data_IF_265537130063
#
_entry.id   IF_265537130063
#
_cell.length_a   1.000
_cell.length_b   1.000
_cell.length_c   1.000
_cell.angle_alpha   90.00
_cell.angle_beta   90.00
_cell.angle_gamma   90.00
#
_symmetry.space_group_name_H-M   'P 1'
#
loop_
_entity.id
_entity.type
_entity.pdbx_description
1 polymer ?
#
# COMPACT_ATOMS: atom_id res chain seq x y z
N UNK A 1 -0.22 -44.01 52.68
CA UNK A 1 0.21 -42.42 51.73
C UNK A 1 0.57 -43.01 50.27
N UNK A 2 -0.08 -41.77 49.99
CA UNK A 2 0.19 -42.67 48.00
C UNK A 2 1.07 -41.70 47.35
N UNK A 3 2.04 -42.25 46.49
CA UNK A 3 2.69 -41.72 46.01
C UNK A 3 2.41 -41.28 44.41
N UNK A 4 2.90 -39.27 44.59
CA UNK A 4 2.30 -38.89 43.55
C UNK A 4 2.79 -39.31 41.99
N UNK A 5 2.58 -39.62 41.37
CA UNK A 5 3.09 -39.97 39.66
C UNK A 5 3.16 -38.66 38.97
N UNK A 6 4.75 -38.26 38.66
CA UNK A 6 4.84 -37.12 37.52
C UNK A 6 5.06 -37.03 36.77
N UNK A 7 3.72 -36.75 35.62
CA UNK A 7 3.71 -36.98 34.35
C UNK A 7 4.22 -35.79 33.38
N UNK A 8 5.46 -36.25 33.18
CA UNK A 8 6.19 -35.63 32.83
C UNK A 8 5.54 -34.88 30.96
N UNK A 9 4.89 -34.22 30.93
CA UNK A 9 4.52 -33.52 29.36
C UNK A 9 5.38 -32.37 28.95
N UNK A 10 6.06 -32.99 28.04
CA UNK A 10 6.80 -32.57 26.92
C UNK A 10 6.17 -30.96 26.28
N UNK A 11 6.63 -30.17 25.91
CA UNK A 11 5.90 -29.16 25.63
C UNK A 11 6.07 -29.31 23.61
N UNK A 12 4.61 -29.82 23.24
CA UNK A 12 4.88 -30.21 21.92
C UNK A 12 4.85 -28.73 21.02
N UNK A 13 6.11 -28.13 20.32
CA UNK A 13 6.78 -27.42 19.37
C UNK A 13 5.58 -27.20 18.61
N UNK A 14 4.14 -26.61 18.68
CA UNK A 14 3.76 -25.77 17.25
C UNK A 14 4.75 -25.50 16.11
N UNK A 15 4.73 -26.34 14.61
CA UNK A 15 4.93 -25.41 13.91
C UNK A 15 4.72 -24.88 13.74
N UNK A 16 4.35 -23.07 13.67
CA UNK A 16 3.71 -22.20 12.88
C UNK A 16 4.36 -22.29 11.51
N UNK A 17 3.09 -22.40 10.84
CA UNK A 17 3.37 -22.52 9.44
C UNK A 17 4.15 -21.21 8.63
N UNK A 18 5.22 -21.03 7.99
CA UNK A 18 5.72 -19.73 7.69
C UNK A 18 4.44 -18.99 7.09
N UNK A 19 4.53 -17.88 7.19
CA UNK A 19 2.87 -17.02 6.44
C UNK A 19 3.74 -17.14 5.10
N UNK A 20 2.50 -17.32 4.16
CA UNK A 20 2.31 -17.10 2.55
C UNK A 20 3.25 -15.55 2.67
N UNK A 21 4.31 -15.76 1.67
CA UNK A 21 5.12 -14.61 0.84
C UNK A 21 3.58 -13.62 -0.04
N UNK A 22 3.66 -12.25 0.34
CA UNK A 22 2.98 -11.55 0.00
C UNK A 22 3.12 -11.11 -1.56
N UNK A 23 2.23 -11.53 -2.76
CA UNK A 23 2.67 -12.34 -3.91
C UNK A 23 1.52 -10.78 -4.86
N UNK A 24 2.03 -10.16 -6.52
CA UNK A 24 1.01 -9.86 -6.92
C UNK A 24 0.58 -8.46 -6.35
N UNK A 25 -0.59 -7.72 -6.08
CA UNK A 25 -1.46 -6.83 -5.79
C UNK A 25 -1.79 -6.65 -4.02
N UNK A 26 -1.03 -8.19 -3.59
CA UNK A 26 -1.59 -8.04 -2.03
C UNK A 26 0.63 -7.40 -1.48
N UNK A 27 1.20 -6.74 -2.03
CA UNK A 27 2.52 -6.63 -2.16
C UNK A 27 2.53 -4.85 -1.46
N UNK A 28 1.06 -4.53 -2.19
CA UNK A 28 0.70 -2.82 -2.25
C UNK A 28 0.32 -2.82 -0.45
N UNK A 29 0.23 -2.87 0.56
CA UNK A 29 -0.63 -2.63 2.12
C UNK A 29 -0.60 -1.07 1.91
N UNK A 30 -1.56 -0.67 2.12
CA UNK A 30 -2.06 0.53 3.25
C UNK A 30 -1.10 0.47 4.70
N UNK A 31 -0.78 1.39 4.86
CA UNK A 31 0.08 1.46 6.49
C UNK A 31 -0.67 1.58 7.62
N UNK A 32 -1.35 0.09 7.83
CA UNK A 32 -1.56 -0.92 9.23
C UNK A 32 -0.76 -0.49 10.88
N UNK A 33 -0.57 0.78 10.89
CA UNK A 33 -0.13 1.09 12.02
C UNK A 33 1.57 2.38 12.30
N UNK A 34 1.81 2.62 13.38
CA UNK A 34 2.58 4.01 14.28
C UNK A 34 2.02 5.08 13.57
N UNK A 35 1.35 5.06 12.20
CA UNK A 35 0.87 6.50 11.98
C UNK A 35 -0.24 6.40 12.21
N UNK A 36 -0.65 7.06 13.28
CA UNK A 36 -2.45 7.38 13.35
C UNK A 36 -2.80 7.81 12.62
N UNK A 37 -2.75 7.03 11.08
CA UNK A 37 -3.53 7.19 10.02
C UNK A 37 -5.19 7.36 10.05
N UNK A 38 -5.82 8.16 11.37
CA UNK A 38 -7.10 8.29 10.91
C UNK A 38 -7.47 9.62 9.93
N UNK A 39 -7.56 8.85 8.80
CA UNK A 39 -8.03 9.80 7.58
C UNK A 39 -9.41 9.51 7.23
N UNK A 40 -10.61 9.97 7.98
CA UNK A 40 -11.74 9.48 8.10
C UNK A 40 -12.32 10.46 7.12
N UNK A 41 -11.88 11.32 6.47
CA UNK A 41 -12.05 12.08 5.40
C UNK A 41 -11.18 11.99 4.20
N UNK A 42 -10.56 10.82 3.89
CA UNK A 42 -10.05 10.60 2.32
C UNK A 42 -11.12 9.00 2.73
N UNK A 43 -11.06 8.49 3.51
CA UNK A 43 -11.87 7.13 3.95
C UNK A 43 -13.07 7.61 3.18
N UNK A 44 -13.91 8.95 3.51
CA UNK A 44 -15.38 8.91 2.84
C UNK A 44 -15.07 9.41 1.85
N UNK A 45 -14.43 9.67 1.06
CA UNK A 45 -14.30 10.08 -0.40
C UNK A 45 -13.88 9.00 -0.76
N UNK A 46 -13.00 8.15 -0.70
CA UNK A 46 -12.65 6.77 -1.32
C UNK A 46 -14.08 6.14 -0.85
N UNK A 47 -14.75 6.33 -0.30
CA UNK A 47 -16.46 5.41 -0.21
C UNK A 47 -16.93 6.19 -1.77
N UNK A 48 -17.01 7.45 -2.12
CA UNK A 48 -17.76 7.52 -3.44
C UNK A 48 -17.06 7.31 -4.35
N UNK A 49 -15.62 6.82 -4.48
CA UNK A 49 -15.56 6.09 -5.78
C UNK A 49 -15.12 5.11 -5.42
N UNK A 50 -16.09 4.33 -6.23
CA UNK A 50 -16.13 2.85 -6.39
C UNK A 50 -16.33 1.99 -7.70
N UNK A 51 -16.80 3.46 -8.91
CA UNK A 51 -17.09 2.33 -10.22
C UNK A 51 -15.84 2.28 -11.24
N UNK A 52 -16.00 1.74 -11.93
CA UNK A 52 -15.10 1.32 -12.94
C UNK A 52 -14.22 2.89 -13.27
N UNK A 53 -15.18 3.61 -13.76
CA UNK A 53 -14.77 5.16 -14.49
C UNK A 53 -14.04 6.14 -13.31
N UNK A 54 -14.40 5.35 -11.72
CA UNK A 54 -13.34 6.22 -11.57
C UNK A 54 -12.20 6.31 -10.99
N UNK A 55 -11.28 5.57 -11.82
CA UNK A 55 -10.02 5.25 -11.70
C UNK A 55 -9.34 5.97 -12.53
N UNK A 56 -9.64 7.05 -13.43
CA UNK A 56 -8.91 7.86 -13.61
C UNK A 56 -8.86 9.26 -12.65
N UNK A 57 -9.56 9.65 -11.98
CA UNK A 57 -9.45 10.41 -10.71
C UNK A 57 -9.04 9.87 -9.56
N UNK A 58 -9.14 8.54 -9.64
CA UNK A 58 -8.30 7.76 -8.33
C UNK A 58 -6.62 7.85 -8.59
N UNK A 59 -6.10 7.76 -9.95
CA UNK A 59 -4.63 7.92 -10.34
C UNK A 59 -4.39 9.34 -10.25
N UNK A 60 -5.26 10.28 -10.76
CA UNK A 60 -4.89 11.75 -9.91
C UNK A 60 -4.80 12.10 -8.64
N UNK A 61 -5.22 11.56 -8.02
CA UNK A 61 -5.74 11.95 -6.67
C UNK A 61 -4.31 10.99 -6.01
N UNK A 62 -4.04 9.69 -6.58
CA UNK A 62 -2.57 8.87 -5.99
C UNK A 62 -1.34 9.77 -6.35
N UNK A 63 -0.99 10.36 -7.72
CA UNK A 63 -0.43 11.08 -8.15
C UNK A 63 -0.02 12.39 -7.35
N UNK A 64 -1.20 13.21 -7.16
CA UNK A 64 -0.99 14.45 -6.11
C UNK A 64 -0.51 14.21 -5.25
N UNK A 65 -0.72 13.28 -4.18
CA UNK A 65 -0.39 12.97 -2.81
C UNK A 65 1.58 12.40 -3.31
N UNK A 66 1.21 11.60 -3.67
CA UNK A 66 3.02 11.15 -4.27
C UNK A 66 3.84 12.40 -4.70
N UNK A 67 3.56 13.51 -5.51
CA UNK A 67 3.82 14.65 -5.94
C UNK A 67 4.05 15.15 -4.71
N UNK A 68 3.23 15.46 -3.72
CA UNK A 68 3.16 16.47 -2.61
C UNK A 68 3.85 15.57 -1.47
N UNK A 69 4.56 14.13 -1.78
CA UNK A 69 5.52 13.76 -0.38
C UNK A 69 6.68 13.95 -1.01
N UNK A 70 7.21 13.98 -2.41
CA UNK A 70 8.16 14.01 -2.91
C UNK A 70 8.55 15.65 -3.28
N UNK A 71 7.93 16.70 -3.30
CA UNK A 71 7.98 17.94 -3.44
C UNK A 71 8.43 18.54 -1.72
N UNK A 72 7.92 18.02 -0.68
CA UNK A 72 7.97 18.02 0.76
C UNK A 72 9.47 17.47 1.20
N UNK A 73 9.65 16.13 1.05
CA UNK A 73 11.28 15.76 0.53
C UNK A 73 12.22 16.57 0.24
N UNK A 74 12.10 16.91 -1.24
CA UNK A 74 12.65 17.73 -2.01
C UNK A 74 12.77 19.31 -1.32
N UNK A 75 11.96 19.99 -0.29
CA UNK A 75 12.33 21.25 0.77
C UNK A 75 13.57 21.11 1.46
N UNK A 76 13.14 19.75 2.24
CA UNK A 76 13.77 19.30 3.25
C UNK A 76 15.43 19.11 2.68
N UNK A 77 15.36 18.57 1.85
CA UNK A 77 16.85 18.42 1.08
C UNK A 77 17.43 18.98 0.97
N UNK A 78 17.18 20.76 0.74
CA UNK A 78 17.97 21.49 0.55
C UNK A 78 18.79 22.08 1.65
N UNK A 79 19.96 22.75 0.74
CA UNK A 79 21.29 23.22 1.95
C UNK A 79 21.17 24.03 2.53
N UNK A 80 19.68 24.51 2.56
CA UNK A 80 19.56 26.16 3.31
C UNK A 80 18.15 25.86 4.77
N UNK A 81 17.72 24.20 4.15
CA UNK A 81 16.52 23.95 4.98
C UNK A 81 16.96 23.72 6.31
N UNK A 82 17.73 24.58 7.18
CA UNK A 82 17.94 24.10 8.27
C UNK A 82 16.91 23.38 9.11
N UNK A 83 16.86 22.28 9.92
CA UNK A 83 15.96 21.77 10.55
C UNK A 83 14.55 21.62 10.71
N UNK A 84 14.15 21.30 8.83
CA UNK A 84 12.84 21.18 9.01
C UNK A 84 12.13 19.77 8.79
N UNK A 85 12.53 19.33 10.04
CA UNK A 85 11.98 17.78 10.34
C UNK A 85 10.43 18.18 10.20
N UNK A 86 10.10 18.20 10.70
CA UNK A 86 8.74 18.54 10.29
C UNK A 86 8.15 18.17 9.08
N UNK A 87 8.44 18.65 7.96
CA UNK A 87 8.94 18.18 6.65
C UNK A 87 8.57 16.37 6.00
N UNK A 88 9.36 15.88 7.19
CA UNK A 88 9.37 14.05 6.77
C UNK A 88 8.60 13.73 7.05
N UNK A 89 7.70 14.34 8.28
CA UNK A 89 6.19 13.69 8.95
C UNK A 89 5.22 14.09 7.85
N UNK A 90 5.04 14.86 7.26
CA UNK A 90 4.06 15.74 6.46
C UNK A 90 4.50 14.66 5.11
N UNK A 91 5.57 14.77 4.51
CA UNK A 91 5.78 13.77 3.10
C UNK A 91 5.13 12.11 3.76
N UNK A 92 5.68 11.83 4.67
CA UNK A 92 5.47 10.10 4.87
C UNK A 92 4.00 10.16 5.04
N UNK A 93 2.36 11.18 5.83
CA UNK A 93 1.88 11.11 5.97
C UNK A 93 0.93 11.36 4.45
N UNK A 94 1.48 12.12 3.22
CA UNK A 94 1.04 11.95 2.13
C UNK A 94 0.93 11.06 1.42
N UNK A 95 2.65 10.26 1.54
CA UNK A 95 2.96 8.91 1.46
C UNK A 95 1.68 7.89 1.71
N UNK A 96 1.69 7.83 3.04
CA UNK A 96 0.28 7.61 3.64
C UNK A 96 -1.11 6.96 2.42
N UNK A 97 -1.40 8.48 2.31
CA UNK A 97 -2.41 8.50 1.79
C UNK A 97 -2.44 8.09 0.55
N UNK A 98 -1.19 8.36 -0.30
CA UNK A 98 -1.08 7.80 -1.84
C UNK A 98 -1.38 6.00 -1.76
N UNK A 99 -0.78 5.49 -1.10
CA UNK A 99 -1.04 4.30 -0.45
C UNK A 99 -2.29 3.73 -0.09
N UNK A 100 -3.05 4.61 0.45
CA UNK A 100 -4.59 3.87 0.75
C UNK A 100 -4.98 4.28 -0.13
N UNK A 101 -4.93 5.21 -1.44
CA UNK A 101 -5.97 5.89 -2.76
C UNK A 101 -5.14 4.06 -3.58
N UNK A 102 -3.91 3.66 -3.35
CA UNK A 102 -3.41 2.78 -4.17
C UNK A 102 -4.28 1.29 -4.02
N UNK A 103 -4.23 1.26 -2.63
CA UNK A 103 -5.10 0.10 -1.58
C UNK A 103 -6.35 -0.32 -2.03
N UNK A 104 -7.18 1.16 -2.44
CA UNK A 104 -8.34 0.96 -2.58
C UNK A 104 -8.40 0.99 -4.32
N UNK A 105 -7.42 1.23 -5.01
CA UNK A 105 -7.73 1.05 -6.51
C UNK A 105 -7.84 -0.53 -6.83
N UNK A 106 -6.97 -1.21 -6.08
CA UNK A 106 -7.04 -3.08 -5.97
C UNK A 106 -8.60 -3.50 -6.45
N UNK A 107 -9.78 -2.72 -5.73
CA UNK A 107 -10.57 -3.54 -5.70
C UNK A 107 -11.30 -3.07 -6.64
N UNK A 108 -11.07 -1.56 -7.41
CA UNK A 108 -11.76 -1.54 -8.58
C UNK A 108 -11.36 -1.87 -9.95
N UNK A 109 -12.59 -2.36 -10.41
CA UNK A 109 -12.11 -3.14 -11.97
C UNK A 109 -12.18 -1.86 -13.22
N UNK A 110 -11.66 -1.35 -13.70
CA UNK A 110 -11.65 -0.89 -14.81
C UNK A 110 -12.26 -1.33 -15.69
N UNK A 111 -12.88 -0.54 -16.95
CA UNK A 111 -13.71 -0.85 -18.26
C UNK A 111 -12.87 -0.40 -19.11
N UNK A 112 -12.41 0.23 -19.60
CA UNK A 112 -11.61 0.53 -21.06
C UNK A 112 -10.00 0.66 -20.64
N UNK A 113 -9.30 0.43 -21.59
CA UNK A 113 -8.19 -0.18 -21.88
C UNK A 113 -6.91 1.02 -21.10
N UNK A 114 -7.51 2.00 -21.54
CA UNK A 114 -6.66 3.30 -20.94
C UNK A 114 -6.52 3.16 -19.16
N UNK A 115 -7.99 3.08 -18.64
CA UNK A 115 -8.15 3.51 -17.04
C UNK A 115 -7.05 1.95 -16.54
N UNK A 116 -7.08 1.01 -17.52
CA UNK A 116 -6.51 0.02 -17.24
C UNK A 116 -5.07 0.17 -16.93
N UNK A 117 -4.26 0.69 -17.80
CA UNK A 117 -3.37 1.26 -18.14
C UNK A 117 -2.69 1.93 -17.31
N UNK A 118 -3.50 3.25 -16.71
CA UNK A 118 -3.24 4.28 -15.56
C UNK A 118 -3.24 3.78 -14.26
N UNK A 119 -4.44 3.02 -13.71
CA UNK A 119 -4.33 1.93 -12.76
C UNK A 119 -3.16 1.19 -13.08
N UNK A 120 -2.60 -0.06 -13.59
CA UNK A 120 -1.66 -0.47 -13.85
C UNK A 120 -0.27 0.14 -13.19
N UNK A 121 -0.02 1.33 -14.11
CA UNK A 121 0.86 2.32 -13.79
C UNK A 121 1.12 2.84 -12.09
N UNK A 122 0.29 3.46 -11.91
CA UNK A 122 -0.35 3.60 -10.53
C UNK A 122 0.65 2.80 -9.28
N UNK A 123 -0.37 1.56 -9.68
CA UNK A 123 0.08 0.28 -8.74
C UNK A 123 1.66 -0.15 -9.14
N UNK A 124 2.09 -0.18 -10.18
CA UNK A 124 3.36 -0.27 -10.81
C UNK A 124 4.27 0.79 -9.63
N UNK A 125 4.38 2.06 -9.54
CA UNK A 125 4.65 3.52 -8.85
C UNK A 125 4.63 2.61 -7.38
N UNK A 126 3.52 2.98 -6.96
CA UNK A 126 3.19 2.50 -5.23
C UNK A 126 4.20 1.40 -5.28
N UNK A 127 4.62 0.49 -5.97
CA UNK A 127 5.18 -0.83 -5.62
C UNK A 127 6.93 -0.42 -5.38
N UNK A 128 7.23 0.45 -6.65
CA UNK A 128 8.49 0.35 -6.46
C UNK A 128 8.95 1.65 -4.83
N UNK A 129 7.92 2.38 -4.81
CA UNK A 129 7.82 3.30 -4.07
C UNK A 129 7.92 2.60 -2.27
N UNK A 130 7.17 1.46 -2.28
CA UNK A 130 6.85 0.80 -1.15
C UNK A 130 8.57 -0.16 -0.88
N UNK A 131 9.91 0.09 -2.33
CA UNK A 131 11.09 -0.49 -1.65
C UNK A 131 10.89 -2.16 -2.54
N UNK A 132 9.69 -2.00 -3.19
CA UNK A 132 9.80 -3.86 -3.32
C UNK A 132 11.01 -3.90 -4.82
N UNK A 133 11.90 -4.42 -5.04
CA UNK A 133 12.32 -4.81 -6.26
C UNK A 133 11.70 -5.41 -7.98
N UNK A 134 12.46 -4.56 -8.46
CA UNK A 134 11.45 -5.35 -9.88
C UNK A 134 10.73 -7.01 -10.30
N UNK A 135 11.01 -7.35 -9.56
CA UNK A 135 10.13 -9.14 -9.49
C UNK A 135 8.44 -8.68 -8.93
N UNK A 136 9.15 -7.97 -7.50
CA UNK A 136 7.91 -7.57 -7.11
C UNK A 136 6.97 -6.86 -7.53
N UNK A 137 7.58 -5.59 -8.62
CA UNK A 137 6.86 -4.49 -9.28
C UNK A 137 6.14 -5.53 -10.68
N UNK A 138 7.04 -5.99 -11.20
CA UNK A 138 6.54 -7.10 -12.73
C UNK A 138 5.45 -7.55 -11.94
N UNK A 139 5.61 -8.28 -10.75
CA UNK A 139 4.30 -9.14 -10.37
C UNK A 139 3.21 -8.39 -9.99
N UNK A 140 3.04 -7.12 -9.65
CA UNK A 140 2.01 -6.63 -9.41
C UNK A 140 1.45 -5.40 -10.56
N UNK A 141 2.13 -5.23 -11.78
CA UNK A 141 1.76 -4.99 -13.08
C UNK A 141 1.03 -5.92 -13.42
N UNK A 142 1.65 -7.56 -13.55
CA UNK A 142 1.08 -8.60 -14.59
C UNK A 142 -0.60 -8.92 -13.78
N UNK A 143 -0.75 -9.01 -12.63
CA UNK A 143 -1.58 -8.36 -11.98
C UNK A 143 -2.82 -7.46 -11.94
N UNK A 144 -2.61 -6.64 -12.15
CA UNK A 144 -3.60 -5.66 -12.23
C UNK A 144 -3.98 -5.27 -13.81
N UNK A 145 -2.95 -5.70 -14.71
CA UNK A 145 -3.65 -5.95 -16.67
C UNK A 145 -4.19 -7.05 -16.32
N UNK A 146 -4.29 -8.44 -15.64
CA UNK A 146 -4.94 -9.56 -15.93
C UNK A 146 -6.27 -9.38 -15.12
N UNK A 147 -6.45 -8.38 -14.60
CA UNK A 147 -7.84 -7.58 -13.71
C UNK A 147 -8.42 -7.19 -14.89
N UNK A 148 -7.78 -6.35 -15.65
CA UNK A 148 -8.65 -5.37 -16.51
C UNK A 148 -9.03 -6.56 -17.99
N UNK A 149 -8.46 -7.76 -18.30
CA UNK A 149 -8.69 -8.40 -19.01
C UNK A 149 -10.13 -9.43 -18.76
N UNK A 150 -10.29 -9.68 -17.72
CA UNK A 150 -11.70 -10.33 -17.39
C UNK A 150 -12.83 -10.37 -17.29
N UNK A 151 -13.13 -9.13 -18.43
CA UNK A 151 -14.98 -8.93 -18.39
C UNK A 151 -15.25 -9.09 -19.59
#
# INVERSE_FOLDING_TARGET
MAKANRKSTTPRKTRTAPKPALQGLDLIRAPRGRINLDMPDLKRELRLFRHPNDIVSLVALFDAYLAGANALLGIENQPRAEGLGILTRESSFMWAKALVVAEHMKAIQPSDVLAIEHRARALLSATLELGHGLEGARAVLEAAMAAGTAA
#
